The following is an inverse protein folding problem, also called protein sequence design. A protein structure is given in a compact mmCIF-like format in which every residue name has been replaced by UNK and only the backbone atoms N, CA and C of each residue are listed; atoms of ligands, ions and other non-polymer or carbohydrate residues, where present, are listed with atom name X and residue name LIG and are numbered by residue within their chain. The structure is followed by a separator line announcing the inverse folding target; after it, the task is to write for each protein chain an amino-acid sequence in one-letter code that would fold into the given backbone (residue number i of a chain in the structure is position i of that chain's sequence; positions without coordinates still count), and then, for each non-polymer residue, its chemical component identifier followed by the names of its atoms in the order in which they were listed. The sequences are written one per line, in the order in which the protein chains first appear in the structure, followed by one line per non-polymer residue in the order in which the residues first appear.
data_IF_496456682842
#
_entry.id   IF_496456682842
#
_cell.length_a   1.000
_cell.length_b   1.000
_cell.length_c   1.000
_cell.angle_alpha   90.00
_cell.angle_beta   90.00
_cell.angle_gamma   90.00
#
_symmetry.space_group_name_H-M   'P 1'
#
loop_
_entity.id
_entity.type
_entity.pdbx_description
1 polymer ?
#
# COMPACT_ATOMS: atom_id res chain seq x y z
N UNK A 1 -17.09 12.06 -6.22
CA UNK A 1 -15.54 12.64 -5.53
C UNK A 1 -14.98 11.61 -4.37
N UNK A 2 -13.79 10.53 -4.92
CA UNK A 2 -13.98 9.31 -3.59
C UNK A 2 -13.36 9.86 -2.51
N UNK A 3 -13.95 8.86 -1.35
CA UNK A 3 -13.94 8.82 -0.16
C UNK A 3 -12.88 7.68 -0.03
N UNK A 4 -11.61 8.18 -0.31
CA UNK A 4 -10.23 7.02 -0.41
C UNK A 4 -9.46 7.06 0.93
N UNK A 5 -8.76 6.56 1.86
CA UNK A 5 -8.01 7.01 2.57
C UNK A 5 -6.64 7.19 1.62
N UNK A 6 -5.40 7.87 2.43
CA UNK A 6 -4.48 7.99 1.58
C UNK A 6 -3.12 7.34 1.35
N UNK A 7 -2.68 7.20 0.56
CA UNK A 7 -1.47 5.72 -0.09
C UNK A 7 -0.75 5.59 1.58
N UNK A 8 -0.36 6.69 2.28
CA UNK A 8 0.35 6.46 3.49
C UNK A 8 -0.12 5.80 4.65
N UNK A 9 -1.65 5.62 4.85
CA UNK A 9 -2.28 4.82 5.45
C UNK A 9 -1.73 3.51 5.30
N UNK A 10 -2.09 2.96 4.13
CA UNK A 10 -2.00 1.41 3.29
C UNK A 10 -0.52 1.13 3.27
N UNK A 11 0.22 1.83 2.85
CA UNK A 11 1.95 1.53 2.86
C UNK A 11 1.95 1.14 4.38
N UNK A 12 1.78 1.74 5.12
CA UNK A 12 2.26 1.85 6.66
C UNK A 12 1.85 0.80 7.43
N UNK A 13 0.35 0.53 6.90
CA UNK A 13 -0.07 -0.18 7.95
C UNK A 13 0.10 -1.70 7.50
N UNK A 14 0.01 -1.78 5.92
CA UNK A 14 0.76 -3.20 5.13
C UNK A 14 1.75 -3.48 5.98
N UNK A 15 3.10 -2.52 6.22
CA UNK A 15 4.25 -3.03 6.76
C UNK A 15 4.39 -3.52 7.58
N UNK A 16 3.61 -2.67 8.75
CA UNK A 16 3.10 -3.40 10.05
C UNK A 16 2.70 -4.72 10.51
N UNK A 17 1.14 -4.55 9.77
CA UNK A 17 0.95 -6.52 9.40
C UNK A 17 1.87 -7.33 9.16
N UNK A 18 2.40 -7.23 7.71
CA UNK A 18 3.51 -8.13 7.48
C UNK A 18 4.73 -8.40 8.46
N UNK A 19 5.37 -7.54 9.05
CA UNK A 19 6.13 -7.46 10.29
C UNK A 19 5.63 -8.33 11.22
N UNK A 20 4.53 -7.84 11.87
CA UNK A 20 3.64 -8.83 12.64
C UNK A 20 3.70 -10.54 12.65
N UNK A 21 2.48 -10.41 11.31
CA UNK A 21 2.74 -11.62 10.71
C UNK A 21 3.74 -12.75 10.59
N UNK A 22 4.84 -11.97 9.73
CA UNK A 22 5.90 -12.72 9.78
C UNK A 22 6.95 -13.11 10.80
N UNK A 23 6.60 -12.11 11.82
CA UNK A 23 7.11 -12.74 12.90
C UNK A 23 7.03 -13.86 13.53
N UNK A 24 5.71 -13.86 13.65
CA UNK A 24 4.03 -15.05 14.21
C UNK A 24 4.74 -16.14 13.16
N UNK A 25 4.67 -16.31 12.50
CA UNK A 25 4.75 -17.52 11.29
C UNK A 25 5.91 -18.05 11.18
N UNK A 26 7.19 -17.29 11.65
CA UNK A 26 8.51 -17.51 11.71
C UNK A 26 8.99 -17.45 9.87
N UNK A 27 8.47 -16.24 9.23
CA UNK A 27 8.76 -16.71 8.05
C UNK A 27 9.04 -14.95 7.61
N UNK A 28 10.56 -15.41 6.15
CA UNK A 28 10.99 -14.24 6.02
C UNK A 28 9.92 -13.98 4.85
N UNK A 29 9.79 -12.58 4.14
CA UNK A 29 9.14 -11.64 3.18
C UNK A 29 10.21 -10.81 2.56
N UNK A 30 9.71 -10.19 1.23
CA UNK A 30 10.62 -9.53 0.60
C UNK A 30 9.10 -7.76 0.86
N UNK A 31 10.22 -6.97 1.31
CA UNK A 31 9.87 -5.75 1.65
C UNK A 31 8.91 -5.05 0.87
N UNK A 32 9.38 -4.65 -0.61
CA UNK A 32 9.28 -3.92 -2.19
C UNK A 32 7.74 -4.22 -1.76
N UNK A 33 7.40 -6.05 -2.35
CA UNK A 33 6.55 -6.22 -2.84
C UNK A 33 5.17 -6.23 -1.48
N UNK A 34 5.33 -6.25 -0.60
CA UNK A 34 4.68 -5.82 0.58
C UNK A 34 4.15 -4.48 0.83
N UNK A 35 4.81 -3.15 -0.16
CA UNK A 35 4.66 -2.07 0.25
C UNK A 35 3.43 -1.74 -1.57
N UNK A 36 4.07 -2.55 -2.18
CA UNK A 36 3.55 -2.58 -3.40
C UNK A 36 1.63 -3.29 -3.33
N UNK A 37 1.96 -4.18 -2.78
CA UNK A 37 0.47 -5.07 -2.66
C UNK A 37 -0.58 -4.21 -2.11
N UNK A 38 0.37 -3.49 -1.03
CA UNK A 38 -0.58 -2.60 -0.16
C UNK A 38 -1.44 -1.37 -1.33
N UNK A 39 -1.21 -1.22 -2.17
CA UNK A 39 -1.59 -0.13 -3.06
C UNK A 39 -1.98 -0.80 -4.37
N UNK A 40 -2.24 -2.24 -4.54
CA UNK A 40 -2.68 -3.01 -5.78
C UNK A 40 -3.68 -2.53 -6.15
N UNK A 41 -4.86 -2.78 -5.35
CA UNK A 41 -6.45 -2.51 -5.53
C UNK A 41 -6.59 -1.26 -6.10
N UNK A 42 -5.81 -0.17 -5.63
CA UNK A 42 -5.63 1.07 -5.91
C UNK A 42 -5.16 1.49 -7.70
N UNK A 43 -4.73 0.39 -8.49
CA UNK A 43 -4.22 0.59 -10.20
C UNK A 43 -5.39 1.06 -10.78
N UNK A 44 -6.99 0.36 -10.34
CA UNK A 44 -7.82 0.67 -10.75
C UNK A 44 -8.35 2.39 -11.37
N UNK A 45 -7.64 3.02 -10.12
CA UNK A 45 -7.63 4.97 -10.42
C UNK A 45 -6.81 5.46 -12.00
N UNK A 46 -5.82 4.34 -12.16
CA UNK A 46 -5.44 4.57 -13.38
C UNK A 46 -6.35 4.30 -14.56
N UNK A 47 -7.70 3.13 -14.68
CA UNK A 47 -8.45 2.41 -15.52
C UNK A 47 -9.74 3.95 -15.61
N UNK A 48 -10.14 4.36 -14.40
CA UNK A 48 -10.96 5.42 -14.46
C UNK A 48 -10.39 6.82 -14.68
N UNK A 49 -8.98 7.25 -14.58
CA UNK A 49 -8.85 8.45 -15.45
C UNK A 49 -8.69 7.93 -16.73
N UNK A 50 -7.86 6.84 -17.42
CA UNK A 50 -7.70 7.27 -18.74
C UNK A 50 -9.07 6.80 -19.18
N UNK A 51 -9.67 6.01 -18.82
CA UNK A 51 -11.10 5.22 -19.99
C UNK A 51 -12.20 5.78 -19.13
N UNK A 52 -12.42 6.51 -18.44
CA UNK A 52 -13.35 7.53 -18.13
C UNK A 52 -14.46 6.38 -17.43
N UNK A 53 -13.99 5.58 -16.45
CA UNK A 53 -14.69 4.35 -16.16
C UNK A 53 -14.74 5.11 -14.51
N UNK A 54 -15.58 4.13 -13.61
CA UNK A 54 -16.46 4.44 -12.27
C UNK A 54 -16.17 2.86 -11.70
N UNK A 55 -14.56 2.26 -11.83
CA UNK A 55 -14.82 1.05 -11.36
C UNK A 55 -13.80 0.88 -10.15
N UNK A 56 -13.20 1.80 -9.41
CA UNK A 56 -12.70 1.93 -8.44
C UNK A 56 -13.78 1.46 -7.43
N UNK A 57 -12.94 0.74 -6.36
CA UNK A 57 -13.41 0.29 -5.35
C UNK A 57 -14.74 -1.02 -5.71
N UNK A 58 -14.39 -1.36 -6.90
CA UNK A 58 -15.18 -2.63 -7.44
C UNK A 58 -14.59 -3.51 -7.05
N UNK A 59 -14.63 -4.62 -8.09
CA UNK A 59 -13.91 -5.89 -7.81
C UNK A 59 -12.83 -6.04 -7.37
N UNK A 60 -11.52 -4.35 -7.60
CA UNK A 60 -10.26 -4.51 -7.47
C UNK A 60 -9.80 -4.64 -5.86
N UNK A 61 -11.10 -4.40 -5.10
CA UNK A 61 -11.02 -4.24 -3.60
C UNK A 61 -11.85 -5.23 -2.92
N UNK A 62 -12.42 -6.18 -3.81
CA UNK A 62 -13.10 -7.53 -3.29
C UNK A 62 -11.81 -8.42 -2.67
N UNK A 63 -12.17 -8.50 -1.04
CA UNK A 63 -11.64 -9.59 -0.60
C UNK A 63 -12.19 -11.34 -1.10
N UNK A 64 -12.71 -11.25 -2.21
CA UNK A 64 -13.40 -12.92 -2.66
C UNK A 64 -12.29 -13.19 -3.67
N UNK A 65 -12.16 -11.83 -4.80
CA UNK A 65 -10.94 -11.86 -5.65
C UNK A 65 -9.86 -11.95 -4.91
N UNK A 66 -9.04 -11.07 -3.84
CA UNK A 66 -7.95 -11.00 -3.50
C UNK A 66 -7.60 -12.40 -3.40
N UNK A 67 -8.65 -13.11 -2.52
CA UNK A 67 -8.50 -14.64 -2.19
C UNK A 67 -8.46 -15.57 -3.06
N UNK A 68 -9.23 -15.54 -4.01
CA UNK A 68 -8.98 -16.39 -5.15
C UNK A 68 -7.70 -16.26 -6.00
N UNK A 69 -7.41 -14.76 -6.26
CA UNK A 69 -6.03 -14.63 -6.59
C UNK A 69 -4.75 -15.34 -5.79
N UNK A 70 -5.26 -15.63 -4.45
CA UNK A 70 -3.94 -15.80 -3.94
C UNK A 70 -4.20 -17.09 -3.60
N UNK A 71 -5.16 -18.31 -4.14
CA UNK A 71 -4.68 -19.20 -3.85
C UNK A 71 -3.92 -20.18 -4.35
N UNK A 72 -3.53 -19.81 -5.71
CA UNK A 72 -2.14 -20.49 -6.45
C UNK A 72 -0.79 -20.00 -5.45
N UNK A 73 -0.87 -18.82 -4.72
CA UNK A 73 0.37 -18.48 -4.53
C UNK A 73 0.61 -19.47 -2.70
N UNK A 74 -0.70 -19.43 -2.14
CA UNK A 74 -0.51 -20.88 -0.78
C UNK A 74 -0.46 -22.17 -1.36
N UNK A 75 -0.58 -22.57 -2.74
CA UNK A 75 -0.37 -24.19 -2.74
C UNK A 75 1.08 -24.13 -2.91
N UNK A 76 1.93 -23.08 -3.64
CA UNK A 76 3.05 -23.01 -3.76
C UNK A 76 4.46 -22.64 -2.72
N UNK A 77 3.36 -21.45 -2.35
CA UNK A 77 4.69 -21.05 -0.91
C UNK A 77 3.73 -20.98 0.17
N UNK A 78 3.28 -21.85 0.82
CA UNK A 78 1.92 -22.12 1.71
C UNK A 78 2.19 -20.63 2.92
N UNK A 79 2.48 -21.34 4.32
CA UNK A 79 2.61 -20.00 5.30
C UNK A 79 3.54 -19.08 4.73
N UNK A 80 4.71 -19.07 3.84
CA UNK A 80 5.29 -18.09 3.20
C UNK A 80 4.20 -16.79 2.59
N UNK A 81 2.95 -17.14 1.89
CA UNK A 81 1.96 -16.17 0.98
C UNK A 81 1.44 -15.16 2.25
N UNK A 82 1.18 -15.59 3.47
CA UNK A 82 0.45 -15.33 4.54
C UNK A 82 0.86 -13.73 4.34
N UNK A 83 1.92 -12.83 4.86
CA UNK A 83 2.35 -11.78 4.71
C UNK A 83 1.84 -10.95 3.92
N UNK A 84 2.38 -11.35 2.21
CA UNK A 84 1.97 -10.89 1.10
C UNK A 84 0.44 -10.60 1.22
N UNK A 85 -0.22 -11.67 1.28
CA UNK A 85 -1.95 -11.88 1.37
C UNK A 85 -2.50 -10.87 2.25
N UNK A 86 -1.88 -10.53 3.56
CA UNK A 86 -2.37 -9.82 4.57
C UNK A 86 -2.24 -8.58 4.18
N UNK A 87 -1.41 -8.13 3.43
CA UNK A 87 -0.66 -6.75 2.98
C UNK A 87 -1.51 -6.45 1.51
N UNK A 88 -1.79 -6.84 0.89
CA UNK A 88 -3.31 -6.92 -0.20
C UNK A 88 -4.53 -6.49 0.63
N UNK A 89 -4.83 -7.77 1.38
CA UNK A 89 -6.33 -7.71 1.92
C UNK A 89 -6.38 -6.45 3.08
N UNK A 90 -5.09 -6.10 3.52
CA UNK A 90 -5.19 -4.88 4.75
C UNK A 90 -5.87 -3.20 4.23
N UNK A 91 -5.49 -3.34 3.10
CA UNK A 91 -5.97 -2.25 2.05
C UNK A 91 -7.47 -2.14 2.18
N UNK A 92 -8.29 -3.34 1.47
CA UNK A 92 -9.48 -3.00 1.27
C UNK A 92 -10.44 -3.55 2.67
N UNK A 93 -10.18 -4.67 3.31
CA UNK A 93 -10.34 -4.96 4.42
C UNK A 93 -10.52 -3.86 6.00
N UNK A 94 -9.22 -3.19 5.82
CA UNK A 94 -9.19 -2.63 7.12
C UNK A 94 -9.13 -1.12 6.61
N UNK A 95 -8.30 -0.73 6.02
CA UNK A 95 -7.98 1.19 5.59
C UNK A 95 -9.54 1.44 4.67
N UNK A 96 -10.17 0.80 3.87
CA UNK A 96 -11.20 1.11 3.50
C UNK A 96 -12.26 0.56 3.88
N UNK A 97 -12.86 -1.20 4.14
CA UNK A 97 -14.04 -1.37 5.03
C UNK A 97 -13.93 -0.67 6.35
N UNK A 98 -13.24 -0.80 7.05
CA UNK A 98 -13.69 -0.31 8.36
C UNK A 98 -13.40 1.27 8.71
N UNK A 99 -12.54 2.09 7.62
CA UNK A 99 -12.42 3.37 8.13
C UNK A 99 -12.81 3.95 6.99
N UNK A 100 -12.53 4.02 5.95
CA UNK A 100 -12.45 4.76 4.91
C UNK A 100 -13.79 5.22 3.85
N UNK A 101 -14.57 3.89 4.10
CA UNK A 101 -15.63 4.00 3.63
C UNK A 101 -16.79 2.88 2.75
N UNK A 102 -17.52 3.15 1.66
CA UNK A 102 -18.36 2.00 1.16
C UNK A 102 -17.23 1.55 -0.19
N UNK A 103 -17.39 0.35 -0.72
CA UNK A 103 -16.45 -0.23 -1.65
C UNK A 103 -17.23 -2.37 -1.50
N UNK A 104 -16.92 -2.43 -2.81
CA UNK A 104 -17.69 -3.62 -3.27
C UNK A 104 -17.05 -5.12 -2.49
N UNK A 105 -16.92 -5.13 -1.22
CA UNK A 105 -15.79 -6.17 -0.51
C UNK A 105 -16.19 -7.57 -0.57
N UNK A 106 -17.40 -8.17 -0.65
CA UNK A 106 -18.13 -9.22 -1.34
C UNK A 106 -18.28 -9.45 -3.03
N UNK A 107 -17.84 -8.47 -3.79
CA UNK A 107 -17.88 -8.99 -5.03
C UNK A 107 -17.44 -10.14 -5.67
N UNK A 108 -18.00 -10.61 -6.33
CA UNK A 108 -19.17 -10.73 -7.19
C UNK A 108 -20.06 -11.44 -6.20
N UNK A 109 -20.05 -11.62 -4.95
CA UNK A 109 -21.04 -12.56 -4.34
C UNK A 109 -22.37 -11.59 -4.08
N UNK A 110 -21.70 -10.29 -3.47
CA UNK A 110 -22.61 -9.25 -3.43
C UNK A 110 -22.02 -8.09 -4.07
N UNK A 111 -22.82 -7.49 -4.88
CA UNK A 111 -22.15 -6.48 -5.36
C UNK A 111 -22.35 -5.04 -4.96
N UNK A 112 -23.51 -5.27 -3.55
CA UNK A 112 -23.87 -3.34 -3.60
C UNK A 112 -22.34 -3.53 -2.51
N UNK A 113 -22.39 -1.71 -2.38
CA UNK A 113 -20.71 -0.72 -1.61
C UNK A 113 -21.66 -1.22 0.05
N UNK A 114 -20.43 -1.57 0.54
CA UNK A 114 -20.99 -1.56 2.27
C UNK A 114 -19.59 -1.13 2.83
N UNK A 115 -19.70 -0.71 3.99
CA UNK A 115 -18.70 0.08 4.92
C UNK A 115 -19.11 -0.14 6.34
N UNK A 116 -18.02 0.36 7.23
CA UNK A 116 -18.47 -0.12 8.86
C UNK A 116 -17.89 1.99 9.19
N UNK A 117 -17.15 2.61 9.31
CA UNK A 117 -16.95 3.54 9.80
C UNK A 117 -17.78 4.68 8.98
N UNK A 118 -16.83 4.65 7.82
CA UNK A 118 -17.22 5.45 6.70
C UNK A 118 -16.69 6.93 6.97
N UNK A 119 -15.71 6.96 7.72
CA UNK A 119 -15.07 8.43 7.80
C UNK A 119 -14.45 9.05 6.65
N UNK A 120 -15.01 10.63 6.45
CA UNK A 120 -14.58 10.96 5.66
C UNK A 120 -12.69 10.91 5.46
N UNK A 121 -12.32 10.87 4.32
CA UNK A 121 -10.55 11.08 4.06
C UNK A 121 -10.17 12.26 5.11
N UNK A 122 -11.04 13.42 4.81
CA UNK A 122 -10.32 14.99 5.51
C UNK A 122 -10.80 14.95 6.89
N UNK A 123 -11.10 13.40 7.44
CA UNK A 123 -11.49 14.01 9.06
C UNK A 123 -10.17 14.07 9.68
N UNK A 124 -10.01 14.72 10.38
CA UNK A 124 -9.33 14.71 11.42
C UNK A 124 -8.66 13.35 12.40
N UNK A 125 -9.44 13.01 12.74
CA UNK A 125 -9.28 11.07 12.83
C UNK A 125 -8.18 10.66 12.32
N UNK A 126 -9.08 10.27 10.88
CA UNK A 126 -8.10 9.32 10.15
C UNK A 126 -6.72 10.39 9.61
N UNK A 127 -6.63 11.23 9.45
CA UNK A 127 -5.58 11.98 9.46
C UNK A 127 -4.27 11.63 10.13
N UNK A 128 -4.96 11.95 11.57
CA UNK A 128 -4.31 11.65 12.86
C UNK A 128 -3.75 10.04 12.90
N UNK A 129 -4.83 9.20 12.38
CA UNK A 129 -4.43 7.93 12.30
C UNK A 129 -3.33 7.45 11.30
N UNK A 130 -3.64 8.10 10.20
CA UNK A 130 -2.56 7.71 9.27
C UNK A 130 -1.22 8.12 9.45
N UNK A 131 -0.89 9.55 9.98
CA UNK A 131 0.32 9.99 10.08
C UNK A 131 0.76 9.35 11.73
N UNK A 132 -0.52 8.58 12.61
CA UNK A 132 0.38 7.39 13.98
C UNK A 132 1.03 6.25 13.51
N UNK A 133 0.34 5.58 12.39
CA UNK A 133 1.03 4.46 11.73
C UNK A 133 2.10 4.99 11.05
N UNK A 134 2.18 5.98 10.38
CA UNK A 134 3.34 6.53 9.21
C UNK A 134 4.43 6.47 10.47
N UNK A 135 4.66 6.91 11.29
CA UNK A 135 5.16 7.20 12.57
C UNK A 135 6.11 5.89 13.14
N UNK A 136 4.94 5.27 13.15
CA UNK A 136 5.15 3.54 13.53
C UNK A 136 5.77 3.01 13.10
N UNK A 137 5.42 2.82 11.37
CA UNK A 137 5.99 2.15 10.80
C UNK A 137 7.55 3.05 10.33
N UNK A 138 8.09 4.24 10.03
CA UNK A 138 9.30 4.66 10.29
C UNK A 138 10.33 3.66 10.94
N UNK A 139 9.20 3.99 12.29
CA UNK A 139 10.59 3.98 13.64
C UNK A 139 10.77 2.10 13.23
N UNK A 140 9.78 1.45 13.18
CA UNK A 140 9.91 -0.06 12.88
C UNK A 140 11.25 -0.62 11.36
N UNK A 141 10.82 0.68 10.23
CA UNK A 141 11.97 0.11 9.59
C UNK A 141 13.49 0.82 9.72
N UNK A 142 13.29 1.61 10.53
CA UNK A 142 14.57 2.08 10.91
C UNK A 142 15.34 0.98 11.78
N UNK A 143 14.63 0.63 12.92
CA UNK A 143 15.12 0.11 14.00
C UNK A 143 15.29 -1.69 13.71
N UNK A 144 14.74 -1.76 12.96
CA UNK A 144 14.83 -3.55 11.87
C UNK A 144 16.06 -3.50 10.54
N UNK A 145 16.26 -2.05 10.16
CA UNK A 145 17.45 -2.40 9.44
C UNK A 145 16.58 -1.99 7.96
N UNK A 146 14.84 -2.20 8.04
CA UNK A 146 14.67 -2.33 6.52
C UNK A 146 14.59 -1.55 5.62
N UNK A 147 14.40 0.01 6.32
CA UNK A 147 14.69 0.96 5.53
C UNK A 147 16.36 0.77 4.84
N UNK A 148 17.51 0.25 5.61
CA UNK A 148 18.51 -0.17 4.55
C UNK A 148 18.57 -1.54 4.01
N UNK A 149 17.54 -1.87 3.57
CA UNK A 149 17.28 -3.00 2.74
C UNK A 149 16.74 -2.55 1.20
N UNK A 150 15.69 -1.77 1.46
CA UNK A 150 15.40 -1.24 0.48
C UNK A 150 16.68 -0.60 -0.23
N UNK A 151 17.38 0.11 0.23
CA UNK A 151 18.70 0.66 -1.00
C UNK A 151 19.27 -0.19 -1.38
N UNK A 152 19.58 -2.14 -0.96
CA UNK A 152 20.32 -2.54 -1.68
C UNK A 152 19.96 -2.75 -3.34
N UNK A 153 20.53 -2.65 -3.70
CA UNK A 153 20.95 -3.32 -5.58
C UNK A 153 20.46 -4.57 -5.54
N UNK A 154 18.76 -4.39 -5.77
CA UNK A 154 18.19 -5.90 -5.71
C UNK A 154 17.12 -5.56 -7.17
N UNK A 155 16.67 -6.75 -8.03
CA UNK A 155 15.86 -6.50 -9.12
C UNK A 155 14.53 -5.71 -8.87
N UNK A 156 13.74 -6.69 -7.41
CA UNK A 156 12.68 -6.61 -6.92
C UNK A 156 12.33 -5.03 -6.61
N UNK A 157 13.41 -4.01 -6.36
CA UNK A 157 12.98 -2.90 -6.35
C UNK A 157 12.62 -1.96 -6.84
N UNK A 158 12.39 -2.44 -8.32
CA UNK A 158 11.68 -1.98 -9.45
C UNK A 158 10.22 -2.23 -9.25
N UNK A 159 10.30 -2.99 -8.78
CA UNK A 159 8.07 -3.12 -8.24
C UNK A 159 7.73 -1.68 -7.42
N UNK A 160 8.71 -1.20 -6.81
CA UNK A 160 8.48 0.30 -6.24
C UNK A 160 7.78 1.23 -7.26
N UNK A 161 8.25 0.86 -8.80
CA UNK A 161 7.98 1.85 -9.50
C UNK A 161 6.38 2.41 -9.57
N UNK A 162 5.75 1.35 -9.22
CA UNK A 162 4.54 0.94 -9.31
C UNK A 162 3.58 2.05 -8.40
N UNK A 163 3.45 2.13 -7.01
CA UNK A 163 2.97 3.18 -6.15
C UNK A 163 3.62 4.72 -6.45
N UNK A 164 5.26 4.76 -7.12
CA UNK A 164 5.33 5.85 -7.59
C UNK A 164 4.57 6.85 -8.78
N UNK A 165 4.57 5.71 -9.33
CA UNK A 165 3.64 6.47 -10.44
C UNK A 165 2.22 6.43 -10.62
N UNK A 166 1.49 5.12 -9.71
CA UNK A 166 0.14 5.32 -9.65
C UNK A 166 -0.55 6.16 -8.67
N UNK A 167 0.58 6.13 -7.46
CA UNK A 167 -0.19 7.02 -6.36
C UNK A 167 0.30 8.34 -5.60
N UNK A 168 1.62 8.05 -5.64
CA UNK A 168 2.80 8.87 -4.84
C UNK A 168 2.92 10.10 -5.78
N UNK A 169 2.93 9.93 -6.52
CA UNK A 169 3.70 11.40 -7.92
C UNK A 169 1.92 11.98 -8.18
N UNK A 170 1.25 11.28 -8.23
CA UNK A 170 0.33 11.75 -8.69
C UNK A 170 -0.38 12.66 -7.64
N UNK A 171 -0.73 12.19 -6.67
CA UNK A 171 -1.15 13.05 -5.39
C UNK A 171 -0.30 14.03 -5.14
N UNK A 172 0.97 14.90 -6.13
CA UNK A 172 1.92 16.49 -6.06
C UNK A 172 1.75 17.00 -7.25
N UNK A 173 1.50 16.14 -8.54
CA UNK A 173 1.06 16.86 -9.72
C UNK A 173 -0.42 17.47 -9.40
N UNK A 174 -1.38 16.62 -8.53
CA UNK A 174 -2.59 17.36 -8.77
C UNK A 174 -2.55 18.59 -8.13
N UNK A 175 -3.02 19.61 -8.94
CA UNK A 175 -3.35 20.86 -8.37
C UNK A 175 -5.45 21.36 -8.22
N UNK A 176 -5.25 21.87 -7.27
CA UNK A 176 -4.49 22.39 -5.60
C UNK A 176 -4.59 20.72 -5.39
N UNK A 177 -3.59 21.11 -4.12
CA UNK A 177 -2.54 19.72 -3.67
C UNK A 177 -3.97 19.34 -2.43
N UNK A 178 -4.30 18.12 -2.62
CA UNK A 178 -5.42 17.37 -1.87
C UNK A 178 -4.95 16.77 -0.77
N UNK A 179 -3.69 17.13 -0.50
CA UNK A 179 -2.90 16.32 0.63
C UNK A 179 -2.67 17.23 1.86
N UNK A 180 -3.90 16.73 3.18
CA UNK A 180 -3.48 17.47 4.49
C UNK A 180 -1.90 17.62 4.80
N UNK A 181 -1.73 18.89 5.61
CA UNK A 181 -0.35 19.46 5.71
C UNK A 181 0.17 18.39 6.33
N UNK A 182 -0.39 18.04 7.45
CA UNK A 182 0.65 16.79 8.15
C UNK A 182 0.65 15.45 7.29
N UNK A 183 0.70 15.30 6.39
CA UNK A 183 0.43 13.58 5.52
C UNK A 183 1.47 14.20 4.35
N UNK A 184 1.58 15.32 4.16
CA UNK A 184 2.45 15.94 2.84
C UNK A 184 3.90 15.17 3.31
N UNK A 185 4.52 15.79 4.58
CA UNK A 185 5.90 14.91 4.78
C UNK A 185 5.98 13.35 4.64
N UNK A 186 4.96 12.29 5.41
CA UNK A 186 5.07 11.10 5.19
C UNK A 186 4.90 10.71 3.51
N UNK A 187 4.04 11.26 2.85
CA UNK A 187 3.98 10.87 1.26
C UNK A 187 5.61 11.13 0.54
N UNK A 188 6.05 12.67 0.78
CA UNK A 188 7.17 12.87 0.18
C UNK A 188 8.40 11.99 1.09
N UNK A 189 7.97 11.12 2.40
CA UNK A 189 9.23 10.34 2.28
C UNK A 189 8.94 9.04 1.99
N UNK A 190 7.83 8.64 1.26
CA UNK A 190 7.62 7.24 0.66
C UNK A 190 8.39 7.70 -0.57
N UNK A 191 8.03 8.64 -0.87
CA UNK A 191 8.09 8.92 -2.46
C UNK A 191 9.66 8.63 -3.23
N UNK A 192 10.18 9.86 -1.81
CA UNK A 192 11.84 9.72 -2.28
C UNK A 192 12.59 8.73 -2.04
N UNK A 193 12.36 7.35 -0.76
CA UNK A 193 12.62 6.35 -0.52
C UNK A 193 12.17 5.39 -1.15
N UNK A 194 11.41 5.35 -2.20
CA UNK A 194 11.13 4.82 -3.34
C UNK A 194 11.88 4.85 -4.41
N UNK A 195 11.76 5.97 -4.67
CA UNK A 195 12.95 6.46 -5.94
C UNK A 195 14.37 6.62 -5.63
N UNK A 196 14.81 6.44 -4.55
CA UNK A 196 15.97 6.14 -4.20
C UNK A 196 16.54 4.59 -4.50
N UNK A 197 15.37 3.87 -4.12
CA UNK A 197 15.47 2.19 -4.57
C UNK A 197 15.27 2.20 -5.34
N UNK A 198 14.49 2.52 -6.68
CA UNK A 198 14.45 1.91 -7.88
C UNK A 198 16.09 2.69 -8.59
N UNK A 199 16.33 3.77 -8.08
CA UNK A 199 17.36 4.21 -9.10
C UNK A 199 18.95 3.88 -8.56
N UNK A 200 19.01 2.86 -7.16
CA UNK A 200 19.84 2.29 -6.59
C UNK A 200 20.27 1.38 -7.37
N UNK A 201 18.72 0.76 -7.56
CA UNK A 201 18.95 -0.35 -8.83
C UNK A 201 19.32 0.12 -9.97
N UNK A 202 19.26 0.38 -10.48
CA UNK A 202 19.11 1.02 -12.21
C UNK A 202 20.55 1.59 -12.05
N UNK A 203 21.08 2.19 -11.23
CA UNK A 203 22.71 2.74 -11.26
C UNK A 203 23.70 2.90 -10.36
N UNK A 204 23.86 0.73 -11.05
CA UNK A 204 24.89 0.31 -9.74
C UNK A 204 26.15 0.90 -9.33
N UNK A 205 26.41 2.27 -9.98
CA UNK A 205 27.63 3.07 -9.71
C UNK A 205 27.69 3.54 -7.94
N UNK A 206 26.45 3.40 -7.80
CA UNK A 206 26.23 4.67 -6.05
C UNK A 206 26.08 3.34 -5.37
N UNK A 207 27.55 2.08 -5.31
CA UNK A 207 27.46 1.10 -4.42
C UNK A 207 28.10 1.82 -2.97
N UNK A 208 27.55 2.53 -2.29
CA UNK A 208 27.78 2.52 -0.79
C UNK A 208 28.43 1.68 -0.53
N UNK A 209 29.70 1.63 -0.03
CA UNK A 209 30.69 0.71 0.09
C UNK A 209 30.14 -0.61 0.75
N UNK A 210 31.05 -1.44 0.60
CA UNK A 210 31.12 -2.78 0.74
C UNK A 210 31.24 -2.88 2.41
#
# INVERSE_FOLDING_TARGET
MGKTSFAVGHISLAYLLAKASGKLLKVNFNIPLILVLSIIPDIDIIFDFFLKTEIHRGFTHSIIVATLLFIPFFMLYRKRATPYFISLVSHSLIADFLIGGQLQLLWPLYPNDFGFANINIYNPINIALEFTLFAIAAVFMVRTHDLFRLFRNHKINLVLTIPIFTVLLPTFISYPLRVPILLVLPHLFYLVLFSISVLMMLFPFFRIGK
#
